data_IF_318210086870
#
_entry.id   IF_318210086870
#
_cell.length_a   1.000
_cell.length_b   1.000
_cell.length_c   1.000
_cell.angle_alpha   90.00
_cell.angle_beta   90.00
_cell.angle_gamma   90.00
#
_symmetry.space_group_name_H-M   'P 1'
#
loop_
_entity.id
_entity.type
_entity.pdbx_description
1 polymer ?
#
# COMPACT_ATOMS: atom_id res chain seq x y z
N UNK A 1 -1.43 -15.12 -9.26
CA UNK A 1 -1.83 -15.68 -8.15
C UNK A 1 -0.65 -15.16 -6.64
N UNK A 2 -1.70 -14.18 -5.45
CA UNK A 2 -0.32 -13.52 -4.84
C UNK A 2 0.24 -14.40 -4.17
N UNK A 3 1.36 -13.85 -3.50
CA UNK A 3 1.87 -15.17 -2.41
C UNK A 3 2.32 -13.84 -1.19
N UNK A 4 2.21 -14.48 0.04
CA UNK A 4 2.97 -14.10 1.06
C UNK A 4 3.87 -13.02 1.37
N UNK A 5 5.20 -13.45 0.60
CA UNK A 5 6.52 -12.92 0.58
C UNK A 5 6.05 -12.00 -0.68
N UNK A 6 5.28 -11.64 -1.55
CA UNK A 6 5.53 -11.10 -2.92
C UNK A 6 4.53 -10.12 -2.46
N UNK A 7 3.43 -10.13 -1.18
CA UNK A 7 2.60 -8.94 -1.05
C UNK A 7 3.45 -8.06 0.17
N UNK A 8 4.25 -8.51 1.08
CA UNK A 8 4.82 -8.46 1.98
C UNK A 8 6.13 -7.24 1.63
N UNK A 9 6.98 -7.80 0.40
CA UNK A 9 7.57 -6.59 -0.51
C UNK A 9 6.84 -5.86 -1.16
N UNK A 10 5.66 -6.03 -1.37
CA UNK A 10 4.74 -4.82 -2.17
C UNK A 10 4.01 -3.84 -0.97
N UNK A 11 3.44 -4.51 0.06
CA UNK A 11 3.19 -3.81 0.90
C UNK A 11 4.31 -2.60 1.49
N UNK A 12 5.62 -3.08 1.72
CA UNK A 12 7.03 -2.20 2.39
C UNK A 12 6.86 -0.84 1.80
N UNK A 13 6.73 -1.06 0.11
CA UNK A 13 7.19 0.04 -0.50
C UNK A 13 5.89 1.38 -0.55
N UNK A 14 4.56 0.28 -0.81
CA UNK A 14 3.68 1.20 -0.73
C UNK A 14 3.17 1.60 0.42
N UNK A 15 3.47 1.12 1.55
CA UNK A 15 3.67 1.89 2.90
C UNK A 15 4.43 3.12 3.30
N UNK A 16 5.82 2.34 2.81
CA UNK A 16 6.57 4.02 2.64
C UNK A 16 6.73 5.03 1.68
N UNK A 17 5.81 4.65 0.37
CA UNK A 17 4.90 6.06 -0.01
C UNK A 17 3.76 6.87 0.29
N UNK A 18 2.96 5.80 1.22
CA UNK A 18 1.97 6.45 2.16
C UNK A 18 2.46 7.39 3.22
N UNK A 19 3.60 6.98 3.59
CA UNK A 19 4.12 7.61 4.82
C UNK A 19 4.95 8.92 4.03
N UNK A 20 5.52 8.87 3.53
CA UNK A 20 6.06 9.93 2.59
C UNK A 20 5.08 10.74 2.14
N UNK A 21 4.07 10.86 1.67
CA UNK A 21 3.09 12.23 1.66
C UNK A 21 2.36 12.28 3.19
N UNK A 22 2.04 11.27 4.44
CA UNK A 22 1.68 12.00 5.31
C UNK A 22 2.88 12.97 6.09
N UNK A 23 4.34 12.60 5.85
CA UNK A 23 5.04 13.64 6.41
C UNK A 23 5.28 15.05 5.78
N UNK A 24 4.94 14.77 4.49
CA UNK A 24 5.49 15.83 3.64
C UNK A 24 4.31 16.89 3.75
N UNK A 25 3.03 16.35 4.51
CA UNK A 25 1.85 17.86 4.34
C UNK A 25 1.18 17.36 3.14
N UNK A 26 1.26 16.70 1.89
CA UNK A 26 0.85 16.77 0.88
C UNK A 26 -0.89 16.19 1.25
N UNK A 27 -2.15 16.56 0.60
CA UNK A 27 -3.59 16.27 1.61
C UNK A 27 -3.98 15.98 2.94
N UNK A 28 -3.53 16.70 3.65
CA UNK A 28 -3.45 16.00 5.20
C UNK A 28 -4.44 15.52 5.24
N UNK A 29 -5.87 15.75 5.18
CA UNK A 29 -7.81 15.51 5.03
C UNK A 29 -7.58 13.88 4.13
N UNK A 30 -6.66 13.61 3.76
CA UNK A 30 -6.56 12.03 3.19
C UNK A 30 -5.75 11.71 3.70
N UNK A 31 -3.90 11.95 3.36
CA UNK A 31 -2.90 11.28 4.37
C UNK A 31 -2.89 11.32 6.35
N UNK A 32 -4.01 11.10 6.82
CA UNK A 32 -4.42 11.13 7.95
C UNK A 32 -3.44 10.56 8.90
N UNK A 33 -3.36 9.19 8.52
CA UNK A 33 -1.84 8.88 9.39
C UNK A 33 -0.69 7.75 8.61
N UNK A 34 0.43 7.79 9.29
CA UNK A 34 1.28 6.96 9.32
C UNK A 34 0.58 5.65 9.72
N UNK A 35 1.29 4.52 8.44
CA UNK A 35 1.29 3.24 8.70
C UNK A 35 2.58 2.59 9.26
N UNK A 36 2.46 2.05 10.38
CA UNK A 36 3.44 1.51 11.06
C UNK A 36 3.25 -0.03 11.00
N UNK A 37 3.96 -0.70 9.88
CA UNK A 37 3.67 -1.54 9.21
C UNK A 37 5.47 -2.18 8.91
N UNK A 38 6.08 -3.25 10.00
CA UNK A 38 7.56 -4.02 9.67
C UNK A 38 7.13 -5.62 8.72
N UNK A 39 7.75 -5.44 7.76
CA UNK A 39 7.74 -6.67 7.11
C UNK A 39 8.19 -7.85 7.44
N UNK A 40 8.71 -7.93 8.49
CA UNK A 40 9.62 -8.97 9.47
C UNK A 40 8.51 -9.28 9.98
N UNK A 41 7.89 -8.94 10.73
CA UNK A 41 6.83 -9.60 11.47
C UNK A 41 5.61 -10.45 10.62
N UNK A 42 5.32 -11.74 11.79
CA UNK A 42 4.63 -12.41 10.38
C UNK A 42 2.90 -12.25 10.64
N UNK A 43 2.75 -11.14 10.23
CA UNK A 43 1.15 -11.06 10.42
C UNK A 43 0.28 -12.16 9.39
N UNK A 44 1.11 -12.87 8.27
CA UNK A 44 0.60 -13.87 7.46
C UNK A 44 -0.38 -13.28 6.28
N UNK A 45 -0.52 -14.06 5.52
CA UNK A 45 -1.36 -13.61 4.14
C UNK A 45 -2.81 -13.19 4.18
N UNK A 46 -3.66 -12.94 4.86
CA UNK A 46 -5.01 -12.29 5.07
C UNK A 46 -4.57 -10.96 5.42
N UNK A 47 -3.53 -10.60 6.38
CA UNK A 47 -3.42 -9.29 6.87
C UNK A 47 -2.71 -8.88 5.42
N UNK A 48 -1.58 -9.59 5.02
CA UNK A 48 -1.05 -9.00 4.02
C UNK A 48 -1.71 -8.66 2.27
N UNK A 49 -2.39 -9.27 2.50
CA UNK A 49 -3.60 -9.32 1.11
C UNK A 49 -4.49 -7.78 1.34
N UNK A 50 -4.86 -7.71 2.75
CA UNK A 50 -5.60 -6.64 2.96
C UNK A 50 -4.86 -5.15 2.65
N UNK A 51 -3.74 -5.50 3.03
CA UNK A 51 -2.97 -4.41 3.36
C UNK A 51 -2.85 -3.60 1.83
N UNK A 52 -2.24 -4.88 1.17
CA UNK A 52 -2.37 -4.19 -0.70
C UNK A 52 -3.83 -3.74 -0.67
N UNK A 53 -4.83 -4.62 -0.61
CA UNK A 53 -6.38 -4.05 -1.13
C UNK A 53 -6.23 -2.76 -0.55
N UNK A 54 -5.98 -2.29 1.04
CA UNK A 54 -6.67 -0.79 0.97
C UNK A 54 -5.79 0.07 0.15
N UNK A 55 -4.68 -0.02 -0.38
CA UNK A 55 -4.31 0.69 -1.53
C UNK A 55 -4.49 0.50 -2.54
N UNK A 56 -5.06 -0.68 -3.16
CA UNK A 56 -5.68 -0.57 -4.35
C UNK A 56 -6.97 -0.16 -4.43
N UNK A 57 -7.88 -0.04 -3.67
CA UNK A 57 -8.96 0.73 -3.19
C UNK A 57 -8.81 1.95 -3.74
N UNK A 58 -7.79 3.24 -2.50
CA UNK A 58 -6.92 4.24 -2.91
C UNK A 58 -6.93 4.52 -4.16
N UNK A 59 -5.89 3.49 -4.87
CA UNK A 59 -6.11 4.17 -6.60
C UNK A 59 -7.36 4.24 -7.66
N UNK A 60 -8.02 3.13 -7.06
CA UNK A 60 -9.62 3.07 -7.73
C UNK A 60 -10.73 4.17 -7.62
N UNK A 61 -10.66 4.21 -6.09
CA UNK A 61 -11.57 5.32 -5.58
C UNK A 61 -11.18 6.45 -6.11
N UNK A 62 -10.21 7.22 -5.71
CA UNK A 62 -9.56 8.19 -5.28
C UNK A 62 -8.46 8.52 -6.78
N UNK A 63 -8.12 8.03 -7.51
CA UNK A 63 -7.16 7.99 -9.25
C UNK A 63 -5.81 8.11 -8.50
N UNK A 64 -5.58 7.46 -6.85
CA UNK A 64 -3.88 7.49 -6.50
C UNK A 64 -3.14 7.36 -6.73
N UNK A 65 -2.30 7.24 -7.94
CA UNK A 65 -1.41 6.61 -8.35
C UNK A 65 0.12 6.30 -7.45
N UNK A 66 0.20 5.08 -7.30
CA UNK A 66 1.08 4.84 -6.44
C UNK A 66 2.57 3.95 -7.23
N UNK A 67 3.59 4.23 -6.56
CA UNK A 67 4.33 3.07 -7.73
C UNK A 67 4.46 1.95 -7.10
N UNK A 68 4.42 1.82 -6.20
CA UNK A 68 4.04 -0.11 -5.98
C UNK A 68 3.04 -0.68 -6.40
N UNK A 69 1.83 0.16 -6.95
CA UNK A 69 1.03 -0.98 -7.72
C UNK A 69 1.41 -0.97 -9.55
N UNK A 70 1.99 -0.20 -10.10
CA UNK A 70 2.66 -0.02 -11.28
C UNK A 70 3.00 -1.37 -11.41
N UNK A 71 2.69 -2.08 -12.23
CA UNK A 71 3.05 -3.40 -13.12
C UNK A 71 2.02 -4.77 -13.25
N UNK A 72 0.85 -4.47 -12.36
CA UNK A 72 0.07 -6.23 -12.69
C UNK A 72 -1.13 -5.70 -12.49
N UNK A 73 -1.87 -4.37 -12.08
CA UNK A 73 -2.98 -3.80 -12.10
C UNK A 73 -3.36 -2.72 -13.25
N UNK A 74 -3.32 -3.09 -14.18
CA UNK A 74 -3.09 -2.30 -15.80
C UNK A 74 -4.05 -3.28 -16.84
N UNK A 75 -4.46 -4.27 -16.00
CA UNK A 75 -5.23 -5.19 -17.06
C UNK A 75 -6.61 -4.44 -16.59
N UNK A 76 -7.03 -3.83 -17.71
CA UNK A 76 -8.30 -3.13 -18.47
C UNK A 76 -8.90 -4.46 -19.06
#
# INVERSE_FOLDING_TARGET
MFTESGLKSRNQLLVAEWNNRYFSGINPNFYEVAIDYDQKENHGFDFEYRLYQFFAYCNWKYGILFNGLRGIDKTK
#
